data_IF_285779927693
#
_entry.id   IF_285779927693
#
_cell.length_a   1.000
_cell.length_b   1.000
_cell.length_c   1.000
_cell.angle_alpha   90.00
_cell.angle_beta   90.00
_cell.angle_gamma   90.00
#
_symmetry.space_group_name_H-M   'P 1'
#
loop_
_entity.id
_entity.type
_entity.pdbx_description
1 polymer ?
#
# COMPACT_ATOMS: atom_id res chain seq x y z
N UNK A 1 -28.40 12.77 -54.63
CA UNK A 1 -29.01 12.65 -56.09
C UNK A 1 -28.63 11.35 -56.96
N UNK A 2 -29.42 10.10 -57.10
CA UNK A 2 -29.07 9.53 -57.46
C UNK A 2 -28.02 7.94 -56.81
N UNK A 3 -28.49 6.55 -57.46
CA UNK A 3 -28.58 5.33 -56.48
C UNK A 3 -28.51 4.08 -57.21
N UNK A 4 -28.18 2.96 -57.04
CA UNK A 4 -28.05 2.22 -57.99
C UNK A 4 -26.40 1.33 -57.99
N UNK A 5 -26.05 0.42 -57.91
CA UNK A 5 -26.88 -1.00 -58.35
C UNK A 5 -25.46 -2.12 -58.08
N UNK A 6 -25.89 -2.87 -56.99
CA UNK A 6 -25.44 -4.15 -57.00
C UNK A 6 -24.04 -5.67 -57.03
N UNK A 7 -24.25 -5.93 -56.16
CA UNK A 7 -23.34 -7.25 -56.17
C UNK A 7 -22.27 -7.82 -56.78
N UNK A 8 -21.14 -8.00 -56.94
CA UNK A 8 -20.64 -9.41 -57.44
C UNK A 8 -19.84 -10.25 -55.78
N UNK A 9 -20.68 -11.39 -55.97
CA UNK A 9 -19.89 -12.74 -55.16
C UNK A 9 -18.63 -13.01 -55.84
N UNK A 10 -17.54 -13.56 -55.37
CA UNK A 10 -16.56 -14.12 -55.83
C UNK A 10 -15.09 -14.59 -54.93
N UNK A 11 -14.80 -15.67 -54.79
CA UNK A 11 -13.93 -16.65 -54.41
C UNK A 11 -13.60 -16.68 -52.85
N UNK A 12 -13.73 -18.23 -52.66
CA UNK A 12 -13.29 -19.06 -52.62
C UNK A 12 -12.40 -19.35 -51.34
N UNK A 13 -12.03 -20.57 -50.62
CA UNK A 13 -11.40 -20.78 -49.42
C UNK A 13 -9.91 -20.89 -49.85
N UNK A 14 -9.32 -20.54 -49.17
CA UNK A 14 -7.72 -21.14 -48.80
C UNK A 14 -7.49 -21.04 -47.55
N UNK A 15 -7.30 -22.14 -46.82
CA UNK A 15 -6.54 -22.96 -45.77
C UNK A 15 -6.60 -21.86 -44.76
N UNK A 16 -7.29 -22.28 -43.40
CA UNK A 16 -6.54 -21.80 -41.85
C UNK A 16 -6.35 -23.29 -41.29
N UNK A 17 -4.88 -23.46 -41.16
CA UNK A 17 -4.80 -24.36 -40.55
C UNK A 17 -4.23 -23.67 -39.42
N UNK A 18 -5.25 -23.90 -38.40
CA UNK A 18 -4.98 -23.74 -37.16
C UNK A 18 -4.30 -24.75 -36.10
N UNK A 19 -3.08 -24.32 -35.81
CA UNK A 19 -2.27 -24.93 -34.91
C UNK A 19 -2.64 -24.79 -33.95
N UNK A 20 -3.31 -25.68 -32.85
CA UNK A 20 -3.82 -25.28 -31.82
C UNK A 20 -2.34 -26.37 -30.77
N UNK A 21 -1.22 -25.15 -30.39
CA UNK A 21 -0.81 -25.67 -29.61
C UNK A 21 -0.68 -25.04 -28.43
N UNK A 22 -1.23 -26.50 -27.60
CA UNK A 22 -1.97 -26.76 -26.12
C UNK A 22 -0.51 -26.28 -25.05
N UNK A 23 -0.51 -25.25 -24.79
CA UNK A 23 0.70 -24.52 -23.63
C UNK A 23 0.07 -25.07 -22.73
N UNK A 24 0.53 -26.29 -22.14
CA UNK A 24 0.25 -26.51 -20.95
C UNK A 24 1.71 -25.69 -20.11
N UNK A 25 1.72 -24.72 -20.08
CA UNK A 25 2.22 -23.82 -18.49
C UNK A 25 2.02 -24.92 -17.69
N UNK A 26 2.89 -25.34 -17.24
CA UNK A 26 2.40 -25.98 -15.62
C UNK A 26 2.86 -24.91 -14.85
N UNK A 27 1.62 -24.62 -14.22
CA UNK A 27 1.29 -23.40 -13.06
C UNK A 27 2.01 -24.36 -11.95
N UNK A 28 3.57 -23.92 -11.58
CA UNK A 28 3.53 -24.21 -10.55
C UNK A 28 3.08 -23.67 -9.30
N UNK A 29 2.57 -24.16 -8.76
CA UNK A 29 1.75 -24.32 -7.27
C UNK A 29 2.97 -23.67 -6.44
N UNK A 30 3.36 -22.37 -5.97
CA UNK A 30 4.04 -22.20 -5.10
C UNK A 30 3.27 -22.13 -3.94
N UNK A 31 3.79 -23.73 -3.34
CA UNK A 31 3.28 -23.82 -2.31
C UNK A 31 3.78 -23.00 -1.08
N UNK A 32 2.61 -21.86 -0.38
CA UNK A 32 2.80 -21.30 0.64
C UNK A 32 2.81 -22.35 2.12
N UNK A 33 4.04 -21.07 3.08
CA UNK A 33 3.66 -21.31 4.29
C UNK A 33 2.37 -21.79 4.62
N UNK A 34 2.66 -22.70 6.44
CA UNK A 34 1.21 -22.82 6.99
C UNK A 34 0.77 -21.28 7.33
N UNK A 35 -0.36 -20.65 7.76
CA UNK A 35 -0.32 -19.38 8.43
C UNK A 35 -0.05 -19.27 9.30
N UNK A 36 0.08 -18.18 9.90
CA UNK A 36 0.17 -18.18 11.47
C UNK A 36 -1.25 -17.57 12.02
N UNK A 37 -1.50 -18.22 12.42
CA UNK A 37 -3.06 -17.74 13.25
C UNK A 37 -2.63 -17.50 14.79
N UNK A 38 -3.37 -16.38 15.06
CA UNK A 38 -3.31 -15.29 15.66
C UNK A 38 -4.84 -15.57 16.31
N UNK A 39 -5.28 -15.85 18.13
CA UNK A 39 -6.32 -16.45 18.79
C UNK A 39 -6.43 -15.88 19.69
N UNK A 40 -7.64 -15.79 20.00
CA UNK A 40 -8.22 -15.12 21.77
C UNK A 40 -6.87 -16.15 23.00
N UNK A 41 -7.24 -17.40 22.21
CA UNK A 41 -6.29 -18.12 23.32
C UNK A 41 -5.04 -18.31 23.39
N UNK A 42 -4.29 -17.83 22.33
CA UNK A 42 -2.58 -17.95 22.22
C UNK A 42 -2.45 -16.12 22.47
N UNK A 43 -3.00 -15.02 21.85
CA UNK A 43 -2.81 -13.90 22.31
C UNK A 43 -3.07 -13.25 20.54
N UNK A 44 -2.87 -12.11 20.24
CA UNK A 44 -2.62 -10.93 19.46
C UNK A 44 -1.11 -10.56 19.36
N UNK A 45 -0.21 -10.93 19.91
CA UNK A 45 0.96 -10.94 19.43
C UNK A 45 1.54 -11.03 18.33
N UNK A 46 2.21 -11.10 17.41
CA UNK A 46 3.43 -11.89 16.61
C UNK A 46 4.64 -12.06 17.37
N UNK A 47 5.12 -13.12 16.88
CA UNK A 47 6.70 -13.57 17.35
C UNK A 47 7.70 -12.64 17.17
N UNK A 48 8.50 -12.26 18.30
CA UNK A 48 9.71 -11.00 17.25
C UNK A 48 10.32 -11.58 16.54
N UNK A 49 10.50 -12.85 16.30
CA UNK A 49 11.31 -14.02 15.23
C UNK A 49 10.64 -14.44 14.34
N UNK A 50 9.46 -13.97 14.41
CA UNK A 50 8.64 -14.79 13.16
C UNK A 50 9.13 -15.23 11.65
N UNK A 51 9.57 -13.56 11.00
CA UNK A 51 9.90 -13.46 10.22
C UNK A 51 10.65 -11.63 9.98
N UNK A 52 11.39 -11.32 8.96
CA UNK A 52 12.07 -10.24 8.88
C UNK A 52 12.02 -10.07 7.28
N UNK A 53 11.47 -8.76 7.03
CA UNK A 53 11.41 -8.07 5.65
C UNK A 53 13.14 -7.48 5.50
N UNK A 54 13.48 -7.64 4.36
CA UNK A 54 15.08 -7.57 3.85
C UNK A 54 14.92 -6.38 3.61
N UNK A 55 16.05 -5.21 4.73
CA UNK A 55 16.44 -4.27 3.98
C UNK A 55 16.92 -4.07 2.42
N UNK A 56 16.33 -2.76 1.79
CA UNK A 56 16.85 -2.45 0.41
C UNK A 56 17.96 -2.28 0.52
N UNK A 57 18.61 -3.46 -0.59
CA UNK A 57 20.14 -3.69 -0.75
C UNK A 57 20.85 -3.02 -2.45
N UNK A 58 19.32 -3.31 -3.30
CA UNK A 58 19.73 -3.19 -4.96
C UNK A 58 19.21 -1.92 -5.02
N UNK A 59 19.73 -1.00 -6.40
CA UNK A 59 18.96 0.01 -6.72
C UNK A 59 17.57 0.24 -7.46
N UNK A 60 17.19 1.37 -6.97
CA UNK A 60 16.02 1.76 -7.09
C UNK A 60 15.92 2.70 -8.39
N UNK A 61 15.00 3.50 -8.96
CA UNK A 61 14.57 4.28 -9.78
C UNK A 61 13.73 5.51 -9.14
N UNK A 62 14.37 6.40 -9.40
CA UNK A 62 13.30 7.56 -9.30
C UNK A 62 12.94 8.53 -10.53
N UNK A 63 11.94 8.36 -11.46
CA UNK A 63 11.25 9.18 -12.31
C UNK A 63 10.89 10.64 -12.18
N UNK A 64 11.52 11.81 -12.27
CA UNK A 64 11.23 13.34 -12.04
C UNK A 64 10.34 13.54 -13.15
N UNK A 65 9.03 13.86 -13.21
CA UNK A 65 8.44 14.38 -14.71
C UNK A 65 9.15 15.80 -14.91
N UNK A 66 9.87 15.52 -16.12
CA UNK A 66 10.63 16.88 -16.67
C UNK A 66 12.20 17.33 -16.64
N UNK A 67 12.71 16.08 -15.43
CA UNK A 67 14.04 16.11 -15.20
C UNK A 67 14.91 14.69 -15.83
N UNK A 68 13.66 13.89 -15.62
CA UNK A 68 14.46 12.24 -15.85
C UNK A 68 14.54 11.26 -15.11
N UNK A 69 15.23 10.51 -15.51
CA UNK A 69 15.62 9.56 -14.97
C UNK A 69 16.68 9.51 -13.86
N UNK A 70 16.47 9.07 -12.63
CA UNK A 70 17.37 9.42 -11.58
C UNK A 70 17.65 7.93 -10.89
N UNK A 71 18.59 7.25 -10.64
CA UNK A 71 19.18 5.90 -10.05
C UNK A 71 19.61 6.55 -8.40
N UNK A 72 19.15 5.52 -7.50
CA UNK A 72 19.48 5.91 -6.35
C UNK A 72 20.09 4.57 -5.90
N UNK A 73 21.19 4.54 -4.78
CA UNK A 73 21.63 3.57 -4.12
C UNK A 73 21.83 3.52 -2.81
N UNK A 74 20.27 2.11 -2.51
CA UNK A 74 19.96 2.18 -1.06
C UNK A 74 21.43 2.52 0.00
N UNK A 75 22.48 1.49 0.26
CA UNK A 75 23.85 2.00 0.85
C UNK A 75 24.21 3.15 1.13
N UNK A 76 23.80 4.47 0.28
CA UNK A 76 24.25 5.77 0.87
C UNK A 76 22.98 6.22 1.30
N UNK A 77 22.22 5.73 1.22
CA UNK A 77 21.11 6.24 2.20
C UNK A 77 20.65 6.18 3.88
N UNK A 78 19.85 7.50 4.47
CA UNK A 78 19.65 7.50 5.60
C UNK A 78 18.15 7.87 5.64
N UNK A 79 17.27 7.75 6.57
CA UNK A 79 16.02 8.22 6.96
C UNK A 79 15.96 9.59 7.46
N UNK A 80 15.30 10.40 6.97
CA UNK A 80 14.85 11.62 7.65
C UNK A 80 13.71 12.07 8.66
N UNK A 81 13.51 10.46 8.81
CA UNK A 81 11.93 9.48 9.49
C UNK A 81 12.61 8.33 10.29
N UNK A 82 13.57 8.91 11.89
CA UNK A 82 14.67 7.96 12.59
C UNK A 82 13.57 7.91 13.43
N UNK A 83 12.49 8.52 13.62
CA UNK A 83 11.20 8.35 14.95
C UNK A 83 9.96 7.41 13.96
N UNK A 84 10.68 6.91 12.87
CA UNK A 84 9.06 5.91 12.60
C UNK A 84 10.02 4.85 12.15
N UNK A 85 11.58 4.98 11.33
CA UNK A 85 12.50 3.61 10.93
C UNK A 85 13.43 3.47 11.33
N UNK A 86 13.67 2.01 11.43
CA UNK A 86 15.22 1.64 12.06
C UNK A 86 16.14 1.40 11.07
N UNK A 87 17.74 1.64 11.52
CA UNK A 87 18.63 1.75 10.66
C UNK A 87 18.36 1.05 9.58
N UNK A 88 19.02 1.54 8.30
CA UNK A 88 18.68 0.33 6.98
C UNK A 88 17.31 0.56 6.27
N UNK A 89 16.25 0.81 6.83
CA UNK A 89 14.97 1.32 6.83
C UNK A 89 15.01 2.85 5.87
N UNK A 90 14.07 3.51 4.74
CA UNK A 90 14.08 4.35 4.54
C UNK A 90 12.74 4.80 3.66
N UNK A 91 12.40 5.94 3.38
CA UNK A 91 10.94 6.13 3.01
C UNK A 91 11.30 6.57 1.67
N UNK A 92 10.37 6.67 0.22
CA UNK A 92 10.28 7.44 -0.60
C UNK A 92 10.69 8.79 -0.58
N UNK A 93 10.33 9.71 0.27
CA UNK A 93 11.08 10.57 0.17
C UNK A 93 12.34 11.01 0.86
N UNK A 94 13.11 10.20 1.63
CA UNK A 94 14.23 9.99 1.70
C UNK A 94 15.04 9.78 0.29
N UNK A 95 14.53 9.00 -0.31
CA UNK A 95 15.27 9.00 -1.99
C UNK A 95 15.49 10.12 -2.70
N UNK A 96 14.04 11.21 -2.54
CA UNK A 96 14.15 12.01 -3.24
C UNK A 96 15.15 13.27 -2.41
N UNK A 97 15.06 13.38 -1.26
CA UNK A 97 16.11 14.35 -0.73
C UNK A 97 17.37 13.72 -0.68
N UNK A 98 18.20 12.77 -1.28
CA UNK A 98 18.70 11.72 -1.37
C UNK A 98 19.77 12.78 -2.20
N UNK A 99 18.74 12.36 -3.90
CA UNK A 99 19.09 12.59 -4.89
C UNK A 99 18.82 13.78 -5.31
N UNK A 100 18.71 14.96 -4.65
CA UNK A 100 18.45 16.59 -4.61
C UNK A 100 19.88 16.91 -4.19
N UNK A 101 20.24 16.32 -3.29
CA UNK A 101 21.50 16.82 -2.79
C UNK A 101 22.71 15.95 -3.70
N UNK A 102 22.68 14.67 -4.38
CA UNK A 102 23.68 14.28 -5.02
C UNK A 102 23.58 14.75 -6.67
N UNK A 103 22.56 14.68 -7.26
CA UNK A 103 22.11 15.06 -8.33
C UNK A 103 22.21 17.29 -8.59
N UNK A 104 21.93 17.62 -7.82
CA UNK A 104 21.99 18.91 -7.79
C UNK A 104 20.77 19.96 -7.77
N UNK A 105 19.63 19.31 -8.27
CA UNK A 105 18.64 19.99 -8.19
C UNK A 105 18.00 20.27 -7.50
N UNK A 106 17.21 21.68 -7.34
CA UNK A 106 16.47 22.52 -6.11
C UNK A 106 14.98 21.78 -5.68
N UNK A 107 15.64 21.76 -4.38
CA UNK A 107 14.08 20.87 -3.56
C UNK A 107 14.05 21.92 -2.36
N UNK A 108 13.16 22.58 -2.33
CA UNK A 108 12.63 23.68 -0.90
C UNK A 108 11.39 22.46 -0.37
N UNK A 109 11.34 22.27 0.84
CA UNK A 109 10.45 20.95 1.39
C UNK A 109 10.74 21.22 3.26
N UNK A 110 9.99 21.32 3.91
CA UNK A 110 10.19 20.92 5.63
C UNK A 110 9.14 20.09 6.08
N UNK A 111 9.46 19.22 7.29
CA UNK A 111 8.59 18.91 7.95
C UNK A 111 7.70 20.27 8.86
N UNK A 112 6.36 19.27 8.23
CA UNK A 112 5.02 20.06 8.51
C UNK A 112 4.42 19.29 10.16
N UNK A 113 4.58 20.19 10.93
CA UNK A 113 4.01 19.70 12.45
C UNK A 113 2.44 19.48 12.11
N UNK A 114 1.48 20.20 11.42
CA UNK A 114 0.13 20.27 11.30
C UNK A 114 -0.56 19.13 10.48
N UNK A 115 0.81 18.40 9.52
CA UNK A 115 -0.10 17.53 8.51
C UNK A 115 1.15 16.19 9.06
N UNK A 116 1.94 16.11 10.12
CA UNK A 116 2.76 15.17 10.78
C UNK A 116 3.32 14.17 9.54
N UNK A 117 4.33 15.15 8.32
CA UNK A 117 4.78 14.61 6.98
C UNK A 117 5.38 15.66 6.48
N UNK A 118 6.91 15.31 6.03
CA UNK A 118 7.76 16.35 5.21
C UNK A 118 6.66 17.04 3.65
N UNK A 119 6.90 17.70 3.75
CA UNK A 119 5.79 18.61 2.24
C UNK A 119 7.13 19.22 1.59
N UNK A 120 6.79 19.20 0.03
CA UNK A 120 7.48 19.84 -1.31
C UNK A 120 6.89 21.18 -1.18
N UNK A 121 7.61 22.16 -0.75
CA UNK A 121 7.23 23.33 -1.20
C UNK A 121 7.83 23.82 -2.42
N UNK A 122 8.64 23.44 -2.66
CA UNK A 122 9.56 23.78 -4.66
C UNK A 122 9.94 22.27 -5.04
N UNK A 123 9.79 22.00 -6.29
CA UNK A 123 11.10 21.30 -6.66
C UNK A 123 11.15 21.90 -8.30
N UNK A 124 12.22 22.00 -8.39
CA UNK A 124 12.75 22.87 -9.26
C UNK A 124 11.90 24.44 -9.65
N UNK A 125 10.95 25.02 -8.88
CA UNK A 125 10.88 26.35 -9.07
C UNK A 125 9.10 26.03 -9.30
N UNK A 126 8.71 24.42 -8.86
CA UNK A 126 6.91 24.11 -9.33
C UNK A 126 6.97 23.46 -7.86
N UNK A 127 5.22 24.06 -7.63
CA UNK A 127 4.90 23.34 -6.45
C UNK A 127 3.49 22.38 -6.78
N UNK A 128 2.79 21.56 -5.95
CA UNK A 128 2.05 20.50 -5.89
C UNK A 128 2.62 19.14 -6.50
N UNK A 129 3.88 18.58 -6.06
CA UNK A 129 4.52 17.85 -6.42
C UNK A 129 3.58 16.41 -5.61
N UNK A 130 3.43 15.29 -6.22
CA UNK A 130 2.96 13.84 -5.57
C UNK A 130 4.25 13.03 -6.54
N UNK A 131 3.16 11.36 -5.83
CA UNK A 131 4.19 10.84 -6.63
C UNK A 131 3.29 9.32 -6.11
N UNK A 132 3.82 8.50 -7.30
CA UNK A 132 3.36 6.90 -7.45
C UNK A 132 4.25 5.83 -7.57
N UNK A 133 4.35 5.10 -6.46
CA UNK A 133 5.03 4.16 -6.35
C UNK A 133 4.90 2.52 -6.63
N UNK A 134 5.93 1.63 -7.37
CA UNK A 134 6.13 0.85 -8.20
C UNK A 134 6.88 -0.25 -8.07
N UNK A 135 6.60 -1.51 -7.62
CA UNK A 135 7.43 -2.47 -7.25
C UNK A 135 7.69 -3.37 -8.09
N UNK A 136 8.86 -3.55 -8.40
CA UNK A 136 9.32 -4.56 -9.47
C UNK A 136 8.41 -5.87 -9.96
N UNK A 137 7.90 -5.84 -11.00
CA UNK A 137 6.71 -6.60 -11.42
C UNK A 137 5.44 -6.32 -10.93
N UNK A 138 5.14 -5.16 -10.41
CA UNK A 138 3.86 -5.15 -9.93
C UNK A 138 3.26 -4.03 -11.18
N UNK A 139 1.85 -2.98 -10.17
CA UNK A 139 2.11 -1.43 -10.88
C UNK A 139 1.91 -0.79 -10.29
N UNK A 140 1.82 0.38 -11.06
CA UNK A 140 2.13 2.27 -10.66
C UNK A 140 0.52 1.80 -9.40
N UNK A 141 1.06 1.89 -8.29
CA UNK A 141 0.11 2.95 -7.11
C UNK A 141 -0.05 4.11 -7.03
N UNK A 142 -1.23 4.76 -7.14
CA UNK A 142 -1.94 6.03 -7.25
C UNK A 142 -1.82 6.27 -5.88
N UNK A 143 -0.80 6.00 -4.83
CA UNK A 143 -1.37 6.45 -3.44
C UNK A 143 -1.64 8.03 -2.84
N UNK A 144 -2.51 7.95 -1.44
CA UNK A 144 -2.20 8.80 -0.77
C UNK A 144 -1.94 8.56 0.81
N UNK A 145 -0.69 8.00 0.77
CA UNK A 145 0.27 8.04 1.73
C UNK A 145 1.26 8.86 1.72
N UNK A 146 1.82 9.04 3.34
CA UNK A 146 2.39 10.12 3.14
C UNK A 146 3.80 9.78 2.72
N UNK A 147 4.44 10.19 1.85
CA UNK A 147 5.78 9.95 0.75
C UNK A 147 6.94 9.28 2.00
N UNK A 148 6.73 10.57 3.26
CA UNK A 148 7.98 10.11 3.94
C UNK A 148 7.81 9.20 5.22
N UNK A 149 6.03 7.96 4.89
CA UNK A 149 6.03 7.02 5.55
C UNK A 149 5.86 5.50 4.50
N UNK A 150 6.18 5.91 3.74
CA UNK A 150 5.66 4.94 2.60
C UNK A 150 7.49 4.14 2.34
N UNK A 151 7.40 3.18 2.51
CA UNK A 151 8.89 2.51 2.58
C UNK A 151 9.14 1.83 1.15
N UNK A 152 10.71 2.14 1.07
CA UNK A 152 11.16 1.39 -0.10
C UNK A 152 11.06 0.48 -0.30
N UNK A 153 11.31 -0.50 -1.30
CA UNK A 153 12.09 -2.10 -1.06
C UNK A 153 13.10 -2.23 -2.78
N UNK A 154 13.82 -3.26 -2.33
CA UNK A 154 14.39 -3.37 -3.45
C UNK A 154 13.81 -3.51 -4.95
N UNK A 155 15.03 -3.05 -6.06
CA UNK A 155 13.99 -2.84 -7.77
C UNK A 155 12.88 -1.61 -7.42
N UNK A 156 12.48 -1.09 -6.44
CA UNK A 156 11.37 0.09 -6.75
C UNK A 156 11.58 0.97 -7.56
N UNK A 157 10.40 1.24 -8.41
CA UNK A 157 10.64 2.67 -9.29
C UNK A 157 9.32 3.65 -8.61
N UNK A 158 9.80 5.00 -8.37
CA UNK A 158 9.15 6.01 -8.12
C UNK A 158 8.90 6.99 -9.14
N UNK A 159 7.66 7.28 -9.86
CA UNK A 159 7.44 8.32 -10.23
C UNK A 159 7.14 9.65 -9.75
N UNK A 160 7.61 10.57 -9.35
CA UNK A 160 6.67 12.35 -9.28
C UNK A 160 6.57 13.05 -10.11
N UNK A 161 5.60 13.66 -10.02
CA UNK A 161 4.61 14.26 -11.00
C UNK A 161 3.96 15.70 -10.18
N UNK A 162 3.96 16.56 -11.30
CA UNK A 162 2.96 17.49 -10.70
C UNK A 162 1.27 17.21 -10.45
N UNK A 163 0.75 16.70 -9.54
CA UNK A 163 -0.60 16.51 -9.37
C UNK A 163 -1.55 17.12 -9.44
N UNK A 164 -3.02 17.03 -9.67
CA UNK A 164 -3.85 17.63 -9.84
C UNK A 164 -4.24 18.69 -8.58
N UNK A 165 -4.31 20.12 -8.76
CA UNK A 165 -4.44 20.82 -7.34
C UNK A 165 -5.43 20.45 -6.47
N UNK A 166 -6.53 20.26 -7.16
CA UNK A 166 -8.34 19.42 -6.14
C UNK A 166 -7.68 18.33 -5.38
N UNK A 167 -7.15 16.94 -6.24
CA UNK A 167 -6.76 16.24 -5.24
C UNK A 167 -5.65 15.82 -4.07
N UNK A 168 -4.62 17.57 -4.58
CA UNK A 168 -3.18 17.36 -3.66
C UNK A 168 -3.96 17.99 -2.34
N UNK A 169 -5.11 19.36 -2.47
CA UNK A 169 -5.51 20.16 -1.39
C UNK A 169 -6.23 18.66 -0.49
N UNK A 170 -6.82 18.14 -1.49
CA UNK A 170 -7.57 16.63 -0.57
C UNK A 170 -7.10 15.96 0.10
N UNK A 171 -5.94 15.48 -0.07
CA UNK A 171 -4.69 14.63 0.49
C UNK A 171 -4.35 15.42 1.76
N UNK A 172 -4.06 16.62 1.16
CA UNK A 172 -3.33 17.76 2.46
C UNK A 172 -4.55 17.97 3.30
N UNK A 173 -5.66 18.14 2.88
CA UNK A 173 -6.56 18.53 4.19
C UNK A 173 -6.86 16.97 4.96
N UNK A 174 -7.15 16.10 4.35
CA UNK A 174 -7.28 14.21 5.10
C UNK A 174 -6.19 14.33 5.94
N UNK A 175 -5.34 14.44 5.63
CA UNK A 175 -3.67 14.74 6.44
C UNK A 175 -3.79 15.56 7.53
N UNK A 176 -4.19 16.57 7.69
CA UNK A 176 -4.48 17.42 8.60
C UNK A 176 -5.63 17.39 9.81
N UNK A 177 -6.97 16.77 9.02
CA UNK A 177 -8.30 16.58 10.01
C UNK A 177 -7.08 15.20 10.61
N UNK A 178 -6.47 14.03 10.33
CA UNK A 178 -5.80 13.36 10.86
C UNK A 178 -5.28 13.35 12.35
N UNK A 179 -4.15 14.30 11.82
CA UNK A 179 -3.16 15.06 12.66
C UNK A 179 -4.06 15.67 13.85
N UNK A 180 -4.83 16.34 13.73
CA UNK A 180 -5.48 17.46 14.37
C UNK A 180 -6.64 16.43 15.73
N UNK A 181 -6.79 14.94 14.82
CA UNK A 181 -8.08 14.47 15.52
C UNK A 181 -7.11 13.61 16.57
N UNK A 182 -5.79 13.01 16.15
CA UNK A 182 -4.36 12.35 17.41
C UNK A 182 -4.30 13.50 18.34
N UNK A 183 -3.99 14.72 17.90
CA UNK A 183 -3.70 15.49 19.16
C UNK A 183 -4.60 15.84 19.96
N UNK A 184 -6.13 16.06 19.37
CA UNK A 184 -7.22 16.12 20.55
C UNK A 184 -7.26 15.35 21.29
N UNK A 185 -7.18 14.22 20.89
CA UNK A 185 -6.99 13.12 21.77
C UNK A 185 -5.90 12.41 22.41
N UNK A 186 -4.89 13.45 22.46
CA UNK A 186 -3.50 13.00 22.80
C UNK A 186 -2.68 12.08 22.44
N UNK A 187 -2.89 11.98 21.28
CA UNK A 187 -1.58 11.21 20.40
C UNK A 187 -2.02 10.01 20.59
N UNK A 188 -3.65 9.21 21.01
CA UNK A 188 -3.86 7.68 20.54
C UNK A 188 -4.27 7.93 19.05
N UNK A 189 -4.76 7.06 18.87
CA UNK A 189 -5.23 6.63 17.57
C UNK A 189 -7.25 5.55 18.06
N UNK A 190 -7.70 6.78 17.32
CA UNK A 190 -9.47 6.28 17.76
C UNK A 190 -9.93 6.62 15.94
N UNK A 191 -10.16 5.23 15.90
CA UNK A 191 -10.70 5.00 14.71
C UNK A 191 -12.67 5.06 14.51
N UNK A 192 -13.27 6.14 14.04
CA UNK A 192 -14.38 6.45 14.15
C UNK A 192 -15.21 5.31 13.65
N UNK A 193 -14.68 4.95 12.70
CA UNK A 193 -14.97 3.23 11.69
C UNK A 193 -14.39 2.46 10.97
N UNK A 194 -14.30 1.17 11.53
CA UNK A 194 -14.06 0.24 10.92
C UNK A 194 -14.68 -1.02 10.15
N UNK A 195 -14.66 -0.69 9.11
CA UNK A 195 -15.57 -1.83 7.86
C UNK A 195 -14.72 -3.06 7.74
N UNK A 196 -15.36 -4.58 8.05
CA UNK A 196 -14.73 -5.46 7.20
C UNK A 196 -16.04 -5.98 6.23
N UNK A 197 -15.36 -5.91 4.88
CA UNK A 197 -16.17 -6.18 3.92
C UNK A 197 -16.41 -7.29 3.34
N UNK A 198 -16.90 -8.86 3.20
CA UNK A 198 -17.03 -9.68 1.94
C UNK A 198 -17.76 -9.61 0.97
N UNK A 199 -18.30 -10.45 -0.01
CA UNK A 199 -18.77 -10.34 -1.34
C UNK A 199 -20.17 -10.52 -0.38
N UNK A 200 -20.40 -11.14 0.28
CA UNK A 200 -22.07 -11.23 1.29
C UNK A 200 -22.21 -11.05 2.11
N UNK A 201 -20.88 -10.65 3.27
CA UNK A 201 -21.34 -9.91 4.70
C UNK A 201 -20.33 -8.87 4.68
N UNK A 202 -20.75 -8.10 5.38
CA UNK A 202 -20.21 -6.69 6.15
C UNK A 202 -20.33 -6.41 7.66
N UNK A 203 -19.25 -6.46 8.35
CA UNK A 203 -19.22 -6.21 9.98
C UNK A 203 -18.87 -4.70 9.87
N UNK A 204 -19.38 -3.85 10.44
CA UNK A 204 -18.69 -2.48 11.20
C UNK A 204 -18.85 -1.90 12.76
N UNK A 205 -17.46 -1.49 12.90
CA UNK A 205 -16.99 -1.49 14.41
C UNK A 205 -17.09 0.34 14.71
N UNK A 206 -16.91 0.74 15.79
CA UNK A 206 -16.75 2.05 16.07
C UNK A 206 -15.97 2.55 17.37
N UNK A 207 -15.41 3.58 16.99
CA UNK A 207 -14.56 4.14 18.00
C UNK A 207 -13.42 2.98 18.82
N UNK A 208 -12.63 2.36 17.36
CA UNK A 208 -11.79 1.35 17.84
C UNK A 208 -10.53 1.55 18.52
N UNK A 209 -10.31 1.86 19.40
CA UNK A 209 -9.11 2.32 19.55
C UNK A 209 -7.60 1.22 19.28
N UNK A 210 -6.96 1.66 18.48
CA UNK A 210 -5.82 0.88 18.06
C UNK A 210 -4.38 1.16 19.01
N UNK A 211 -3.55 0.52 18.96
CA UNK A 211 -2.39 0.15 19.86
C UNK A 211 -1.50 -0.38 18.74
N UNK A 212 -0.28 0.17 19.05
CA UNK A 212 0.93 -0.64 18.23
C UNK A 212 1.01 -2.01 18.78
N UNK A 213 1.46 -3.09 17.87
CA UNK A 213 1.43 -4.35 18.44
C UNK A 213 2.96 -4.43 18.17
N UNK A 214 4.12 -4.13 17.19
CA UNK A 214 5.46 -4.09 16.68
C UNK A 214 5.50 -4.94 15.75
N UNK A 215 4.49 -5.64 15.20
CA UNK A 215 4.61 -6.66 14.07
C UNK A 215 5.54 -6.54 13.11
N UNK A 216 6.60 -5.32 12.97
CA UNK A 216 7.45 -5.06 12.12
C UNK A 216 8.48 -4.39 13.02
N UNK A 217 9.18 -5.26 14.03
CA UNK A 217 10.34 -4.32 14.20
C UNK A 217 11.76 -4.15 13.67
N UNK A 218 11.40 -4.76 12.81
CA UNK A 218 12.83 -4.85 11.43
C UNK A 218 12.39 -3.89 10.81
N UNK A 219 11.64 -3.08 10.13
CA UNK A 219 11.46 -1.96 9.66
C UNK A 219 11.12 -0.43 10.18
N UNK A 220 10.69 -1.35 11.22
CA UNK A 220 9.58 0.33 12.56
C UNK A 220 10.42 0.48 13.51
N UNK A 221 10.35 2.11 14.18
CA UNK A 221 10.95 1.76 15.38
C UNK A 221 9.18 1.14 16.54
N UNK A 222 9.99 0.44 17.91
CA UNK A 222 8.78 0.51 18.69
C UNK A 222 7.85 1.52 19.03
N UNK A 223 6.80 1.08 18.81
CA UNK A 223 5.21 2.45 19.18
C UNK A 223 5.02 2.51 17.90
N UNK A 224 5.44 2.12 16.71
CA UNK A 224 4.53 2.87 15.04
C UNK A 224 2.75 2.02 15.33
N UNK A 225 2.35 2.33 15.03
CA UNK A 225 0.72 2.01 14.54
C UNK A 225 0.62 1.76 13.27
N UNK A 226 0.26 0.38 12.57
CA UNK A 226 0.32 0.02 10.84
C UNK A 226 -1.10 -0.24 11.03
N UNK A 227 -1.45 -0.12 9.85
CA UNK A 227 -2.73 -0.97 9.47
C UNK A 227 -3.06 -2.70 10.10
N UNK A 228 -2.11 -3.27 9.99
CA UNK A 228 -2.44 -4.31 10.73
C UNK A 228 -2.54 -4.52 12.03
N UNK A 229 -2.51 -3.51 12.71
CA UNK A 229 -2.63 -3.49 14.40
C UNK A 229 -4.01 -2.70 14.37
N UNK A 230 -5.01 -2.29 13.66
CA UNK A 230 -6.60 -2.18 13.75
C UNK A 230 -7.01 -3.44 13.65
N UNK A 231 -6.51 -4.62 12.91
CA UNK A 231 -6.74 -5.58 13.24
C UNK A 231 -6.68 -6.69 14.58
N UNK A 232 -5.78 -6.46 15.13
CA UNK A 232 -4.44 -7.15 16.34
C UNK A 232 -6.04 -6.33 17.30
N UNK A 233 -6.03 -4.94 17.50
CA UNK A 233 -6.35 -4.33 18.27
C UNK A 233 -7.75 -4.81 18.30
N UNK A 234 -8.85 -5.42 17.61
CA UNK A 234 -10.15 -5.50 17.19
C UNK A 234 -9.83 -7.16 18.06
N UNK A 235 -9.26 -7.92 17.40
CA UNK A 235 -8.42 -8.90 18.49
C UNK A 235 -8.72 -8.94 19.90
N UNK A 236 -7.93 -7.90 20.21
CA UNK A 236 -7.49 -7.55 21.92
C UNK A 236 -8.29 -7.26 22.72
N UNK A 237 -9.64 -6.63 22.03
CA UNK A 237 -10.84 -6.29 21.83
C UNK A 237 -11.68 -7.39 22.00
N UNK A 238 -11.92 -8.36 21.68
CA UNK A 238 -12.80 -9.60 21.76
C UNK A 238 -13.42 -9.72 20.40
N UNK A 239 -13.31 -8.79 19.71
CA UNK A 239 -14.33 -8.75 18.60
C UNK A 239 -14.14 -9.55 17.00
N UNK A 240 -12.65 -10.09 17.39
CA UNK A 240 -12.01 -11.09 16.84
C UNK A 240 -11.74 -12.42 17.11
N UNK A 241 -12.19 -13.11 17.12
CA UNK A 241 -11.59 -14.81 17.90
C UNK A 241 -10.62 -15.25 17.12
N UNK A 242 -10.52 -15.26 15.74
CA UNK A 242 -9.00 -15.75 15.49
C UNK A 242 -8.47 -15.11 13.97
N UNK A 243 -7.36 -14.78 13.66
CA UNK A 243 -6.89 -13.92 12.77
C UNK A 243 -5.70 -14.98 12.36
N UNK A 244 -5.82 -15.28 10.91
CA UNK A 244 -4.56 -15.92 9.96
C UNK A 244 -4.09 -14.79 9.36
N UNK A 245 -2.80 -15.11 9.36
CA UNK A 245 -1.29 -14.35 8.56
C UNK A 245 -0.60 -14.95 7.96
N UNK A 246 -0.39 -14.99 6.55
CA UNK A 246 0.68 -15.35 5.74
C UNK A 246 1.83 -14.39 5.53
N UNK A 247 2.66 -15.04 5.52
CA UNK A 247 4.12 -13.87 5.11
C UNK A 247 4.68 -14.56 3.74
N UNK A 248 4.81 -13.47 2.68
CA UNK A 248 5.21 -13.45 1.70
C UNK A 248 6.24 -12.78 1.26
N UNK A 249 7.10 -13.42 1.06
CA UNK A 249 8.54 -12.79 0.21
C UNK A 249 8.04 -12.08 -1.16
N UNK A 250 7.10 -12.50 -2.24
CA UNK A 250 7.17 -12.24 -3.36
C UNK A 250 5.30 -12.80 -3.44
N UNK A 251 4.93 -12.29 -4.49
CA UNK A 251 3.16 -12.63 -5.16
C UNK A 251 3.34 -12.75 -6.13
N UNK A 252 2.85 -13.79 -7.36
CA UNK A 252 3.48 -13.39 -9.02
C UNK A 252 4.43 -13.59 -9.11
N UNK A 253 4.18 -12.33 -10.02
CA UNK A 253 5.42 -11.40 -10.72
C UNK A 253 6.03 -10.53 -9.79
N UNK A 254 5.52 -10.11 -8.33
CA UNK A 254 6.16 -9.30 -7.58
C UNK A 254 7.15 -9.69 -6.76
N UNK A 255 8.84 -9.51 -6.78
CA UNK A 255 9.55 -10.02 -6.33
C UNK A 255 10.05 -9.91 -5.13
N UNK A 256 9.53 -8.48 -4.33
CA UNK A 256 9.80 -8.32 -3.05
C UNK A 256 8.50 -7.88 -2.70
N UNK A 257 7.92 -8.30 -2.23
CA UNK A 257 6.73 -8.21 -0.95
C UNK A 257 7.42 -7.97 0.88
N UNK A 258 7.96 -8.59 1.31
CA UNK A 258 8.03 -8.82 2.32
C UNK A 258 6.84 -8.49 3.60
N UNK A 259 5.94 -9.23 3.36
CA UNK A 259 4.71 -8.38 4.11
C UNK A 259 3.61 -9.32 4.71
N UNK A 260 2.93 -9.50 5.47
CA UNK A 260 2.14 -10.15 6.24
C UNK A 260 0.63 -9.76 5.02
N UNK A 261 0.17 -11.12 4.29
CA UNK A 261 -1.02 -10.96 4.01
C UNK A 261 -2.33 -11.82 5.19
N UNK A 262 -3.23 -10.63 5.29
CA UNK A 262 -4.20 -11.29 5.77
C UNK A 262 -5.27 -12.39 5.08
N UNK A 263 -5.27 -13.55 5.93
CA UNK A 263 -5.55 -14.62 5.09
C UNK A 263 -7.08 -15.53 5.35
N UNK A 264 -7.23 -14.96 6.52
CA UNK A 264 -8.26 -15.26 7.36
C UNK A 264 -9.03 -14.76 8.56
N UNK A 265 -10.18 -13.99 8.57
CA UNK A 265 -11.01 -13.20 9.80
C UNK A 265 -11.97 -14.30 10.54
N UNK A 266 -11.92 -14.58 11.84
CA UNK A 266 -12.89 -15.09 12.43
C UNK A 266 -13.08 -13.59 13.47
N UNK A 267 -15.19 -13.82 13.56
CA UNK A 267 -15.31 -13.16 14.22
C UNK A 267 -17.38 -13.34 13.91
N UNK A 268 -18.31 -12.82 15.25
CA UNK A 268 -19.27 -13.56 15.11
C UNK A 268 -20.05 -13.05 13.98
N UNK A 269 -20.65 -13.77 13.54
CA UNK A 269 -21.32 -13.75 12.05
C UNK A 269 -20.43 -13.24 10.89
N UNK A 270 -19.04 -13.02 10.91
CA UNK A 270 -17.83 -12.91 9.95
C UNK A 270 -17.02 -13.90 10.02
N UNK A 271 -17.22 -14.29 9.06
CA UNK A 271 -15.84 -15.64 9.11
C UNK A 271 -15.26 -15.83 7.56
N UNK A 272 -14.60 -15.11 7.15
CA UNK A 272 -14.01 -15.27 5.65
C UNK A 272 -12.48 -15.89 5.91
N UNK A 273 -12.40 -16.51 4.72
CA UNK A 273 -11.13 -17.40 4.36
C UNK A 273 -10.37 -16.81 3.35
N UNK A 274 -9.66 -16.99 2.66
CA UNK A 274 -9.17 -16.90 1.39
C UNK A 274 -9.30 -18.30 0.88
N UNK A 275 -10.32 -18.51 -0.49
CA UNK A 275 -10.06 -19.16 -1.64
C UNK A 275 -9.21 -18.61 -2.59
N UNK A 276 -8.15 -19.12 -3.02
CA UNK A 276 -7.62 -19.55 -4.10
C UNK A 276 -6.62 -17.62 -4.14
N UNK A 277 -6.54 -17.12 -5.17
CA UNK A 277 -5.94 -15.62 -5.13
C UNK A 277 -6.60 -14.48 -4.74
N UNK A 278 -7.67 -14.87 -4.11
CA UNK A 278 -8.43 -14.07 -2.89
C UNK A 278 -7.30 -13.34 -2.08
N UNK A 279 -6.94 -12.19 -1.81
CA UNK A 279 -6.42 -11.17 -0.58
C UNK A 279 -7.55 -10.10 0.03
N UNK A 280 -7.28 -10.25 1.77
CA UNK A 280 -8.36 -8.75 2.47
C UNK A 280 -7.17 -7.80 2.19
N UNK A 281 -7.65 -6.52 1.59
CA UNK A 281 -6.94 -6.00 1.18
C UNK A 281 -7.53 -4.30 1.93
N UNK A 282 -6.91 -3.08 2.29
CA UNK A 282 -7.48 -2.48 3.05
C UNK A 282 -7.15 -1.14 2.20
N UNK A 283 -8.38 0.06 3.08
CA UNK A 283 -8.09 1.52 2.55
C UNK A 283 -8.20 2.46 3.15
N UNK A 284 -7.54 3.44 3.65
CA UNK A 284 -7.87 4.44 4.32
C UNK A 284 -9.31 5.28 3.46
N UNK A 285 -10.01 6.15 4.14
CA UNK A 285 -11.45 6.32 4.13
C UNK A 285 -11.42 7.77 5.06
N UNK A 286 -12.23 8.90 4.25
CA UNK A 286 -12.36 10.08 4.50
C UNK A 286 -13.31 10.71 3.80
N UNK A 287 -14.14 11.79 4.43
CA UNK A 287 -14.83 12.30 3.82
C UNK A 287 -14.10 13.34 2.27
N UNK A 288 -13.26 14.09 2.75
CA UNK A 288 -12.45 15.05 1.97
C UNK A 288 -11.72 14.28 0.79
N UNK A 289 -10.93 12.92 0.93
CA UNK A 289 -10.49 12.05 -0.24
C UNK A 289 -10.95 10.73 -0.73
N UNK A 290 -12.40 11.00 -0.57
CA UNK A 290 -12.95 9.73 -0.58
C UNK A 290 -13.10 9.57 -2.33
N UNK A 291 -13.74 10.78 -2.74
CA UNK A 291 -14.08 11.11 -4.49
C UNK A 291 -12.76 10.96 -5.37
N UNK A 292 -11.49 11.18 -4.93
CA UNK A 292 -10.23 10.75 -5.29
C UNK A 292 -9.79 9.55 -5.20
N UNK A 293 -10.38 8.67 -3.98
CA UNK A 293 -10.00 7.06 -3.88
C UNK A 293 -10.26 6.40 -5.10
N UNK A 294 -11.50 6.40 -6.24
CA UNK A 294 -11.85 5.83 -7.04
C UNK A 294 -12.32 4.67 -6.93
N UNK A 295 -13.34 3.99 -7.50
CA UNK A 295 -14.14 2.20 -7.33
C UNK A 295 -13.24 1.61 -8.52
N UNK A 296 -12.00 1.03 -8.03
CA UNK A 296 -11.45 -0.17 -8.72
C UNK A 296 -11.14 0.51 -9.80
N UNK A 297 -9.87 0.93 -10.21
CA UNK A 297 -8.48 -0.55 -10.27
C UNK A 297 -7.10 -0.64 -9.80
N UNK A 298 -6.62 0.43 -9.63
CA UNK A 298 -5.33 0.81 -9.53
C UNK A 298 -4.66 1.85 -8.47
N UNK A 299 -5.72 2.07 -7.54
CA UNK A 299 -5.47 3.30 -6.57
C UNK A 299 -5.81 2.34 -5.07
N UNK A 300 -5.80 1.29 -5.44
CA UNK A 300 -5.74 0.29 -3.96
C UNK A 300 -4.48 0.09 -3.60
N UNK A 301 -3.62 0.32 -2.48
CA UNK A 301 -2.34 0.35 -1.93
C UNK A 301 -1.75 -0.80 -1.79
N UNK A 302 -3.05 -1.81 -2.03
CA UNK A 302 -2.73 -3.35 -1.21
C UNK A 302 -2.43 -4.79 -1.53
N UNK A 303 -1.86 -4.78 -2.53
CA UNK A 303 -0.94 -6.03 -3.34
C UNK A 303 0.43 -5.38 -2.30
N UNK A 304 0.95 -3.73 -2.55
CA UNK A 304 2.18 -4.02 -2.81
C UNK A 304 2.76 -3.15 -1.66
N UNK A 305 1.46 -2.17 -0.76
CA UNK A 305 2.20 -1.70 0.74
C UNK A 305 0.89 -2.95 1.77
N UNK A 306 1.70 -3.89 2.09
CA UNK A 306 0.75 -5.00 2.97
C UNK A 306 0.62 -3.88 4.28
N UNK A 307 -0.25 -4.41 4.44
CA UNK A 307 -1.15 -3.79 6.18
C UNK A 307 0.02 -3.30 7.16
N UNK A 308 0.50 -4.08 7.60
CA UNK A 308 1.82 -4.25 8.62
C UNK A 308 2.99 -3.45 8.07
N UNK A 309 3.04 -2.54 7.05
CA UNK A 309 3.87 -1.78 6.21
C UNK A 309 3.67 -0.37 6.09
N UNK A 310 1.65 -0.46 5.93
CA UNK A 310 0.75 1.14 6.03
C UNK A 310 1.13 1.27 7.72
N UNK A 311 1.75 2.80 7.79
CA UNK A 311 2.31 3.60 8.90
C UNK A 311 0.37 3.77 8.93
N UNK A 312 -0.64 4.13 10.07
CA UNK A 312 -1.29 4.81 10.85
C UNK A 312 -1.11 6.26 11.63
N UNK A 313 -2.12 6.95 11.08
CA UNK A 313 -2.23 8.15 11.85
C UNK A 313 -3.05 8.44 12.90
N UNK A 314 -4.30 8.79 12.26
CA UNK A 314 -5.52 8.73 12.49
C UNK A 314 -6.15 8.62 11.97
N UNK A 315 -6.89 8.22 10.72
CA UNK A 315 -7.96 8.26 9.74
C UNK A 315 -9.59 8.14 10.32
N UNK A 316 -9.93 8.85 9.68
CA UNK A 316 -11.50 9.07 9.74
C UNK A 316 -12.27 7.76 9.61
N UNK A 317 -11.95 6.85 8.67
CA UNK A 317 -12.16 5.27 9.02
C UNK A 317 -10.96 4.36 8.05
N UNK A 318 -11.33 3.29 8.23
CA UNK A 318 -10.26 2.20 7.49
C UNK A 318 -11.54 1.19 6.80
N UNK A 319 -11.25 0.78 5.77
CA UNK A 319 -12.23 -0.38 4.84
C UNK A 319 -11.17 -1.62 4.86
N UNK A 320 -11.65 -2.71 4.92
CA UNK A 320 -11.08 -3.91 4.65
C UNK A 320 -12.00 -4.31 3.34
N UNK A 321 -11.48 -4.76 2.49
CA UNK A 321 -12.47 -5.54 1.31
C UNK A 321 -11.86 -6.89 0.27
N UNK A 322 -12.28 -7.72 1.07
CA UNK A 322 -12.05 -9.43 0.49
C UNK A 322 -12.12 -8.87 -1.60
N UNK A 323 -10.91 -8.95 -2.00
CA UNK A 323 -10.79 -9.22 -3.43
C UNK A 323 -10.40 -10.08 -4.00
N UNK A 324 -11.07 -11.01 -4.73
CA UNK A 324 -10.27 -11.74 -5.31
C UNK A 324 -9.70 -11.60 -7.15
N UNK A 325 -8.80 -11.91 -7.35
CA UNK A 325 -8.20 -11.64 -8.59
C UNK A 325 -7.73 -12.39 -9.36
#
# INVERSE_FOLDING_TARGET
MRQWIQSARGRQQSYVLILALIILLGTQMVAWGEPTVLSITEGWSLAPDAVQGRPPTQPGVLEIRGLGELTFDPAAMTTLRPDIFVPGHFSVFDVLVYLSETEGFELDYSFDEELQTHVIHSLSGLSGWWYDAHYEGGGFDKTVVRMDQFPVKDGMSILLYLEDPARLDAITEHFKEEATRSADIGGEIILPLVTLQSSTVAAEFRDVVVTAHNARLDVFQPGTVTMLDVLLSLGEAGVLTELGLDWRDSDGDIVVVDGYYVVSIQAEGFSPETTGSCVLTHQIQGGTIGAFLSPHSHTMSHIHLTADLEVLVSPEAVEWLWICL
#
